data_IF_577255284007
#
_entry.id   IF_577255284007
#
_cell.length_a   1.000
_cell.length_b   1.000
_cell.length_c   1.000
_cell.angle_alpha   90.00
_cell.angle_beta   90.00
_cell.angle_gamma   90.00
#
_symmetry.space_group_name_H-M   'P 1'
#
loop_
_entity.id
_entity.type
_entity.pdbx_description
1 polymer ?
#
# COMPACT_ATOMS: atom_id res chain seq x y z
N UNK A 1 -9.03 15.28 8.26
CA UNK A 1 -7.92 14.68 7.16
C UNK A 1 -8.01 15.11 6.16
N UNK A 2 -6.88 15.55 5.55
CA UNK A 2 -6.47 16.21 4.11
C UNK A 2 -7.42 15.60 3.33
N UNK A 3 -8.00 15.92 2.25
CA UNK A 3 -8.48 15.86 1.26
C UNK A 3 -7.94 14.75 0.39
N UNK A 4 -6.53 14.62 0.07
CA UNK A 4 -6.09 13.66 -0.71
C UNK A 4 -6.15 12.46 0.30
N UNK A 5 -5.71 12.34 1.49
CA UNK A 5 -6.19 11.21 1.77
C UNK A 5 -7.47 10.54 2.13
N UNK A 6 -8.64 11.32 2.00
CA UNK A 6 -9.81 11.08 2.34
C UNK A 6 -10.35 10.47 0.63
N UNK A 7 -9.79 11.25 -0.13
CA UNK A 7 -10.31 10.25 -1.48
C UNK A 7 -9.25 9.10 -1.53
N UNK A 8 -8.10 8.74 -1.75
CA UNK A 8 -7.70 7.76 -1.27
C UNK A 8 -8.43 6.35 -0.44
N UNK A 9 -8.54 6.94 0.24
CA UNK A 9 -9.18 6.01 1.70
C UNK A 9 -10.76 5.45 1.15
N UNK A 10 -11.68 6.49 0.76
CA UNK A 10 -12.62 5.88 -0.39
C UNK A 10 -12.65 4.91 -1.54
N UNK A 11 -11.91 5.42 -2.26
CA UNK A 11 -11.34 4.50 -3.41
C UNK A 11 -10.73 3.20 -3.51
N UNK A 12 -9.50 3.35 -2.39
CA UNK A 12 -8.65 2.69 -2.00
C UNK A 12 -9.25 1.09 -1.98
N UNK A 13 -10.16 0.31 -1.15
CA UNK A 13 -10.55 -1.06 -1.38
C UNK A 13 -11.24 -1.44 -2.69
N UNK A 14 -11.61 -0.58 -3.15
CA UNK A 14 -12.19 -0.77 -4.70
C UNK A 14 -11.24 -1.48 -5.28
N UNK A 15 -10.59 -0.23 -5.70
CA UNK A 15 -9.00 -0.99 -6.23
C UNK A 15 -8.48 -1.78 -5.95
N UNK A 16 -8.35 -2.04 -4.59
CA UNK A 16 -7.73 -3.70 -4.33
C UNK A 16 -8.45 -4.94 -4.96
N UNK A 17 -9.64 -4.86 -4.54
CA UNK A 17 -10.82 -6.12 -4.86
C UNK A 17 -10.74 -6.28 -6.04
N UNK A 18 -10.59 -5.38 -7.22
CA UNK A 18 -10.56 -5.61 -8.65
C UNK A 18 -8.98 -5.67 -9.41
N UNK A 19 -8.03 -5.24 -8.54
CA UNK A 19 -6.66 -4.92 -8.89
C UNK A 19 -6.21 -6.62 -9.39
N UNK A 20 -5.51 -6.69 -10.63
CA UNK A 20 -5.43 -8.21 -11.51
C UNK A 20 -4.04 -8.52 -11.10
N UNK A 21 -3.36 -7.51 -10.36
CA UNK A 21 -1.85 -7.75 -9.52
C UNK A 21 -1.74 -8.32 -8.06
N UNK A 22 -2.96 -8.44 -7.37
CA UNK A 22 -3.44 -8.47 -6.63
C UNK A 22 -3.09 -10.46 -6.16
N UNK A 23 -2.55 -10.97 -5.66
CA UNK A 23 -2.07 -12.47 -5.05
C UNK A 23 -2.86 -12.50 -3.62
N UNK A 24 -2.66 -11.65 -2.68
CA UNK A 24 -3.14 -12.29 -1.54
C UNK A 24 -3.60 -10.76 -0.18
N UNK A 25 -4.43 -10.82 -0.16
CA UNK A 25 -3.89 -10.10 1.20
C UNK A 25 -4.97 -10.77 2.75
N UNK A 26 -4.17 -9.87 3.97
CA UNK A 26 -4.74 -10.64 5.24
C UNK A 26 -5.75 -9.72 5.37
N UNK A 27 -7.06 -10.79 6.06
CA UNK A 27 -8.23 -10.16 6.50
C UNK A 27 -8.51 -9.33 7.33
N UNK A 28 -7.41 -8.79 8.35
CA UNK A 28 -7.60 -8.01 9.19
C UNK A 28 -7.01 -6.62 8.53
N UNK A 29 -6.62 -6.58 7.50
CA UNK A 29 -6.47 -5.08 7.21
C UNK A 29 -7.65 -4.60 6.47
N UNK A 30 -7.45 -3.25 7.19
CA UNK A 30 -8.89 -2.33 7.41
C UNK A 30 -8.22 -1.25 5.90
N UNK A 31 -9.17 -1.22 4.61
CA UNK A 31 -8.86 -0.72 3.65
C UNK A 31 -9.78 0.91 3.64
N UNK A 32 -10.16 0.95 4.53
CA UNK A 32 -11.12 2.20 4.92
C UNK A 32 -10.42 3.19 5.61
N UNK A 33 -9.62 2.71 6.49
CA UNK A 33 -8.96 4.25 7.52
C UNK A 33 -7.75 3.96 8.01
N UNK A 34 -7.25 4.52 6.95
CA UNK A 34 -5.43 4.77 6.64
C UNK A 34 -5.00 6.01 6.52
N UNK A 35 -3.75 6.51 6.88
CA UNK A 35 -3.65 7.66 6.31
C UNK A 35 -3.20 7.80 4.96
N UNK A 36 -2.49 7.41 5.10
CA UNK A 36 -1.32 7.45 3.35
C UNK A 36 -1.04 5.87 3.02
N UNK A 37 -0.33 5.70 1.39
CA UNK A 37 0.87 4.90 1.70
C UNK A 37 1.84 5.61 1.39
N UNK A 38 3.00 4.79 2.32
CA UNK A 38 4.28 5.63 2.73
C UNK A 38 5.20 4.54 2.15
N UNK A 39 6.05 4.98 1.26
CA UNK A 39 7.46 4.35 0.35
C UNK A 39 8.94 4.42 1.47
N UNK A 40 8.79 5.38 2.32
CA UNK A 40 10.00 5.84 2.99
C UNK A 40 9.60 5.01 4.35
N UNK A 41 10.51 3.81 4.97
CA UNK A 41 10.22 3.34 6.50
C UNK A 41 10.92 4.43 7.34
N UNK A 42 11.98 5.31 7.52
CA UNK A 42 11.99 6.20 8.08
C UNK A 42 11.18 7.58 8.36
N UNK A 43 9.94 7.80 7.39
CA UNK A 43 8.69 8.51 7.71
C UNK A 43 7.97 7.99 7.87
N UNK A 44 7.65 6.81 7.99
CA UNK A 44 6.43 5.68 8.14
C UNK A 44 5.75 6.19 9.69
N UNK A 45 4.00 6.60 9.62
CA UNK A 45 3.54 6.83 10.86
C UNK A 45 2.75 5.50 11.12
N UNK A 46 1.86 5.24 12.75
CA UNK A 46 1.44 4.31 13.17
C UNK A 46 0.40 3.79 11.52
N UNK A 47 -0.23 4.89 11.23
CA UNK A 47 -1.48 4.42 10.59
C UNK A 47 -1.34 4.52 8.76
N UNK A 48 0.12 4.33 8.75
CA UNK A 48 0.02 4.69 7.62
C UNK A 48 0.07 3.11 6.64
N UNK A 49 0.22 2.80 5.47
CA UNK A 49 0.52 1.34 5.19
C UNK A 49 1.84 1.36 4.38
N UNK A 50 2.88 0.95 4.52
CA UNK A 50 4.23 0.61 3.93
C UNK A 50 3.85 0.24 2.53
N UNK A 51 4.42 0.67 1.61
CA UNK A 51 4.58 0.39 -0.10
C UNK A 51 6.22 -0.36 0.34
N UNK A 52 6.40 -1.50 0.24
CA UNK A 52 7.68 -1.93 0.46
C UNK A 52 8.41 -1.88 -1.27
N UNK A 53 8.54 -0.99 -1.98
CA UNK A 53 8.63 -0.89 -3.35
C UNK A 53 10.42 -1.39 -3.45
N UNK A 54 9.92 -2.14 -4.74
CA UNK A 54 11.45 -3.17 -5.13
C UNK A 54 11.11 -2.47 -6.26
N UNK A 55 12.88 -2.83 -6.69
CA UNK A 55 13.03 -2.50 -8.58
C UNK A 55 14.29 -3.25 -8.52
N UNK A 56 14.81 -2.67 -9.92
CA UNK A 56 16.58 -3.62 -9.85
C UNK A 56 17.54 -3.37 -8.88
N UNK A 57 17.23 -2.14 -8.46
CA UNK A 57 18.65 -1.29 -7.48
C UNK A 57 17.89 -1.44 -6.49
N UNK A 58 16.85 -2.10 -5.66
CA UNK A 58 16.53 -1.67 -4.22
C UNK A 58 15.35 -2.67 -4.54
N UNK A 59 15.69 -3.24 -2.83
CA UNK A 59 14.69 -4.29 -2.38
C UNK A 59 14.06 -3.28 -1.17
N UNK A 60 12.92 -2.61 -1.20
CA UNK A 60 12.01 -2.23 -0.26
C UNK A 60 11.26 -3.51 0.90
N UNK A 61 11.53 -4.70 0.60
CA UNK A 61 11.08 -6.27 1.62
C UNK A 61 12.24 -5.84 2.85
N UNK A 62 13.31 -5.08 2.65
CA UNK A 62 14.26 -4.92 3.60
C UNK A 62 13.75 -4.33 4.62
N UNK A 63 13.00 -3.67 4.37
CA UNK A 63 12.29 -2.44 5.49
C UNK A 63 11.38 -2.32 5.91
N UNK A 64 10.60 -3.72 5.84
CA UNK A 64 8.71 -3.74 6.40
C UNK A 64 9.35 -4.26 7.96
N UNK A 65 10.44 -4.88 8.61
CA UNK A 65 10.55 -4.71 9.67
C UNK A 65 11.01 -3.47 10.45
N UNK A 66 11.75 -2.87 10.01
CA UNK A 66 12.10 -1.12 10.44
C UNK A 66 10.18 -0.30 9.95
N UNK A 67 9.49 -0.51 9.46
CA UNK A 67 8.62 -0.23 9.33
C UNK A 67 7.34 -0.77 10.68
N UNK A 68 7.49 -2.11 10.67
CA UNK A 68 6.54 -2.67 11.72
C UNK A 68 6.80 -2.35 13.17
N UNK A 69 8.35 -1.98 13.65
CA UNK A 69 8.94 -1.47 14.24
C UNK A 69 8.76 -0.15 15.09
N UNK A 70 8.42 0.65 14.02
CA UNK A 70 7.29 2.18 14.10
C UNK A 70 6.25 1.88 13.97
N UNK A 71 5.65 1.00 14.02
CA UNK A 71 4.29 1.08 14.52
C UNK A 71 3.20 0.44 13.42
N UNK A 72 3.91 0.79 12.33
CA UNK A 72 2.91 0.52 10.90
C UNK A 72 2.28 -1.20 10.88
N UNK A 73 1.12 -1.08 11.00
CA UNK A 73 0.89 -2.45 11.18
C UNK A 73 0.17 -3.28 9.81
N UNK A 74 0.47 -2.30 8.45
CA UNK A 74 -0.30 -2.91 7.21
C UNK A 74 1.26 -2.48 6.07
N UNK A 75 1.51 -3.39 5.16
CA UNK A 75 2.61 -3.42 4.53
C UNK A 75 1.66 -4.10 2.93
N UNK A 76 2.21 -3.51 2.29
CA UNK A 76 2.32 -3.97 0.14
C UNK A 76 3.68 -4.54 -0.07
N UNK A 77 3.51 -6.20 -0.38
CA UNK A 77 4.80 -6.55 -0.46
C UNK A 77 4.80 -7.47 -1.64
N UNK A 78 5.54 -8.02 -2.24
CA UNK A 78 6.52 -8.90 -3.54
C UNK A 78 6.49 -10.05 -2.12
N UNK A 79 6.73 -10.25 -1.24
CA UNK A 79 7.37 -11.45 -0.11
C UNK A 79 6.41 -11.65 0.42
N UNK A 80 6.34 -13.26 0.18
CA UNK A 80 5.03 -14.27 0.29
C UNK A 80 4.93 -13.99 1.89
N UNK A 81 6.45 -14.30 2.51
CA UNK A 81 6.94 -14.35 4.03
C UNK A 81 6.31 -13.18 4.91
N UNK A 82 5.81 -12.21 4.00
CA UNK A 82 5.27 -11.40 4.93
C UNK A 82 3.73 -10.80 5.10
N UNK A 83 3.20 -12.34 4.90
CA UNK A 83 1.77 -12.59 4.56
C UNK A 83 0.75 -11.57 6.00
N UNK A 84 1.48 -11.88 6.81
CA UNK A 84 1.04 -11.22 8.05
C UNK A 84 0.70 -9.91 8.26
N UNK A 85 -0.37 -9.43 7.92
CA UNK A 85 0.02 -8.30 8.14
C UNK A 85 0.13 -7.30 6.21
N UNK A 86 0.12 -8.32 5.34
CA UNK A 86 0.25 -7.70 4.13
C UNK A 86 -0.86 -7.79 3.18
N UNK A 87 -0.65 -7.18 2.04
CA UNK A 87 -1.23 -7.17 1.08
C UNK A 87 0.02 -7.39 -0.36
N UNK A 88 -0.15 -8.74 -0.68
CA UNK A 88 0.38 -9.29 -1.29
C UNK A 88 0.50 -9.20 -2.84
N UNK A 89 1.35 -8.57 -3.58
CA UNK A 89 1.04 -8.16 -5.33
C UNK A 89 2.46 -8.92 -6.09
N UNK A 90 2.03 -8.89 -7.38
CA UNK A 90 2.67 -9.66 -8.24
C UNK A 90 4.34 -8.22 -8.36
N UNK A 91 4.26 -6.71 -8.58
CA UNK A 91 5.34 -5.97 -8.56
C UNK A 91 4.72 -4.81 -8.12
N UNK A 92 5.41 -4.24 -6.82
CA UNK A 92 5.25 -3.18 -5.86
C UNK A 92 5.17 -1.92 -7.08
N UNK A 93 6.29 -2.20 -7.69
CA UNK A 93 6.52 -0.98 -8.89
C UNK A 93 4.97 -1.09 -9.90
N UNK A 94 4.73 -1.96 -10.33
CA UNK A 94 2.99 -1.75 -10.70
C UNK A 94 2.42 -1.44 -10.26
N UNK A 95 1.64 -1.46 -9.33
CA UNK A 95 1.07 -1.42 -8.33
C UNK A 95 0.62 0.07 -7.67
N UNK A 96 2.20 0.61 -7.89
CA UNK A 96 2.41 2.05 -7.61
C UNK A 96 1.88 3.23 -8.70
N UNK A 97 2.34 2.39 -9.55
CA UNK A 97 2.16 3.06 -11.31
C UNK A 97 0.20 2.78 -11.66
N UNK A 98 -0.33 1.78 -11.26
CA UNK A 98 -1.51 1.37 -11.13
C UNK A 98 -2.45 2.15 -10.41
N UNK A 99 -2.35 2.33 -9.06
CA UNK A 99 -3.01 3.26 -8.15
C UNK A 99 -2.67 4.48 -8.49
N UNK A 100 -1.93 5.23 -8.91
CA UNK A 100 -1.33 6.11 -9.32
C UNK A 100 -2.51 6.70 -10.47
N UNK A 101 -2.64 6.08 -11.26
CA UNK A 101 -3.71 6.35 -12.64
C UNK A 101 -4.92 5.98 -11.88
N UNK A 102 -5.69 5.16 -11.47
CA UNK A 102 -6.84 4.89 -10.84
C UNK A 102 -7.17 6.30 -10.10
N UNK A 103 -6.51 6.89 -9.17
CA UNK A 103 -6.57 8.03 -8.54
C UNK A 103 -6.69 9.44 -9.54
N UNK A 104 -6.21 9.26 -10.55
CA UNK A 104 -6.04 10.33 -11.70
C UNK A 104 -7.49 10.76 -11.99
N UNK A 105 -7.64 9.25 -12.51
CA UNK A 105 -9.56 8.65 -13.10
C UNK A 105 -10.19 9.09 -12.07
N UNK A 106 -10.61 9.07 -11.07
CA UNK A 106 -11.34 9.36 -10.12
C UNK A 106 -11.58 11.10 -9.87
N UNK A 107 -10.21 11.43 -9.87
CA UNK A 107 -10.06 13.25 -9.80
C UNK A 107 -11.33 13.76 -10.70
N UNK A 108 -10.65 12.84 -12.06
CA UNK A 108 -11.26 13.56 -13.60
C UNK A 108 -12.83 13.27 -13.38
N UNK A 109 -13.39 12.37 -12.81
CA UNK A 109 -14.73 12.44 -12.94
C UNK A 109 -15.62 13.31 -11.58
N UNK A 110 -14.96 13.92 -11.10
CA UNK A 110 -15.15 14.77 -9.84
C UNK A 110 -16.11 16.39 -10.31
#
# INVERSE_FOLDING_TARGET
MPEENRLLNLHFENFIKSYSGLLKIDSRIDLTHFNTLCTDSRKINKNDIFLALSGENFDGNEFVNESIEKGCKFFITENPSHINGGILVKSTLEFLEDIAKFLINVNRDI
#
